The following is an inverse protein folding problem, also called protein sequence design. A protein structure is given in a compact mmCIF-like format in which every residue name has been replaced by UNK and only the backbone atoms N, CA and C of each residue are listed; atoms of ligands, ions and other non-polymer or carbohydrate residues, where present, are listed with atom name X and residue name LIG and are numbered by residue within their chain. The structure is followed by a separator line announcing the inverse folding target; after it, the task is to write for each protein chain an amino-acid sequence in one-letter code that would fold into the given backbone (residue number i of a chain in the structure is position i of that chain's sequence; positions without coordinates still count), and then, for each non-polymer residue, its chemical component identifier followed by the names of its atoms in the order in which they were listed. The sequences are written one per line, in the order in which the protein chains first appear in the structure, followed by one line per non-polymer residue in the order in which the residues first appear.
data_IF_349385102297
#
_entry.id   IF_349385102297
#
_cell.length_a   1.000
_cell.length_b   1.000
_cell.length_c   1.000
_cell.angle_alpha   90.00
_cell.angle_beta   90.00
_cell.angle_gamma   90.00
#
_symmetry.space_group_name_H-M   'P 1'
#
loop_
_entity.id
_entity.type
_entity.pdbx_description
1 polymer ?
#
# COMPACT_ATOMS: atom_id res chain seq x y z
N UNK A 1 -6.47 -10.50 -8.64
CA UNK A 1 -5.27 -11.06 -7.92
C UNK A 1 -5.64 -12.57 -8.25
N UNK A 2 -3.97 -13.08 -8.50
CA UNK A 2 -4.42 -14.69 -8.53
C UNK A 2 -4.17 -15.57 -7.10
N UNK A 3 -4.26 -14.62 -6.36
CA UNK A 3 -4.16 -15.29 -4.78
C UNK A 3 -4.62 -14.46 -3.81
N UNK A 4 -5.16 -15.38 -2.96
CA UNK A 4 -5.90 -14.60 -1.58
C UNK A 4 -7.23 -13.58 -1.99
N UNK A 5 -7.96 -13.89 -2.91
CA UNK A 5 -9.28 -13.15 -3.22
C UNK A 5 -9.89 -12.81 -1.96
N UNK A 6 -10.46 -13.43 -1.02
CA UNK A 6 -10.75 -13.25 0.44
C UNK A 6 -10.55 -12.36 0.74
N UNK A 7 -8.89 -12.44 0.94
CA UNK A 7 -8.52 -11.63 2.31
C UNK A 7 -7.87 -10.04 1.06
N UNK A 8 -8.24 -10.14 0.23
CA UNK A 8 -8.22 -9.02 -0.42
C UNK A 8 -8.94 -8.22 -0.47
N UNK A 9 -10.64 -8.90 -0.88
CA UNK A 9 -11.55 -8.26 -0.74
C UNK A 9 -11.70 -7.66 0.58
N UNK A 10 -11.75 -8.36 1.45
CA UNK A 10 -11.84 -7.62 2.70
C UNK A 10 -11.34 -6.39 2.67
N UNK A 11 -9.76 -6.41 2.47
CA UNK A 11 -8.62 -5.38 2.73
C UNK A 11 -9.58 -4.18 1.74
N UNK A 12 -9.74 -4.40 0.18
CA UNK A 12 -10.77 -3.52 -0.68
C UNK A 12 -12.04 -3.42 -0.07
N UNK A 13 -12.31 -4.02 0.69
CA UNK A 13 -13.78 -3.12 1.64
C UNK A 13 -13.54 -2.56 2.93
N UNK A 14 -12.66 -2.04 3.16
CA UNK A 14 -11.78 -1.30 4.30
C UNK A 14 -12.67 -0.15 4.33
N UNK A 15 -13.21 0.74 5.48
CA UNK A 15 -13.86 1.77 5.90
C UNK A 15 -13.39 2.57 5.04
N UNK A 16 -12.62 3.27 5.26
CA UNK A 16 -11.91 4.76 4.81
C UNK A 16 -11.40 4.65 3.90
N UNK A 17 -10.61 3.22 2.90
CA UNK A 17 -10.91 2.86 1.37
C UNK A 17 -12.19 3.11 0.35
N UNK A 18 -12.98 2.86 1.02
CA UNK A 18 -14.49 3.01 0.26
C UNK A 18 -14.86 4.31 0.21
N UNK A 19 -14.23 5.56 1.57
CA UNK A 19 -14.99 6.65 1.84
C UNK A 19 -14.49 6.89 0.94
N UNK A 20 -13.03 7.15 0.89
CA UNK A 20 -11.93 7.64 0.06
C UNK A 20 -12.38 7.93 -2.19
N UNK A 21 -12.85 6.87 -1.80
CA UNK A 21 -13.70 6.09 -3.58
C UNK A 21 -14.59 7.52 -3.60
N UNK A 22 -15.76 6.63 -2.58
CA UNK A 22 -16.82 7.66 -2.49
C UNK A 22 -16.69 9.47 -2.40
N UNK A 23 -15.47 10.23 -2.28
CA UNK A 23 -15.15 11.70 -2.15
C UNK A 23 -14.32 11.84 -2.72
N UNK A 24 -14.01 11.09 -4.35
CA UNK A 24 -13.71 11.70 -5.82
C UNK A 24 -12.16 12.55 -5.33
N UNK A 25 -11.64 11.94 -4.24
CA UNK A 25 -10.10 12.13 -3.66
C UNK A 25 -9.15 12.11 -4.79
N UNK A 26 -8.58 13.27 -4.31
CA UNK A 26 -6.59 12.51 -5.62
C UNK A 26 -6.10 11.20 -5.13
N UNK A 27 -5.97 11.14 -3.60
CA UNK A 27 -5.64 10.03 -2.94
C UNK A 27 -6.45 8.67 -3.54
N UNK A 28 -7.79 9.12 -3.85
CA UNK A 28 -8.08 7.90 -4.02
C UNK A 28 -7.56 7.24 -6.04
N UNK A 29 -7.04 8.12 -6.75
CA UNK A 29 -6.83 7.89 -7.62
C UNK A 29 -5.28 7.04 -7.20
N UNK A 30 -4.54 7.96 -6.53
CA UNK A 30 -2.97 7.44 -6.41
C UNK A 30 -3.16 5.89 -5.50
N UNK A 31 -4.10 5.37 -4.76
CA UNK A 31 -4.34 4.45 -4.31
C UNK A 31 -4.78 3.62 -5.24
N UNK A 32 -5.69 4.00 -5.81
CA UNK A 32 -5.93 2.70 -7.03
C UNK A 32 -4.67 2.53 -7.83
N UNK A 33 -4.21 3.00 -8.86
CA UNK A 33 -3.00 3.32 -9.39
C UNK A 33 -2.22 2.29 -8.81
N UNK A 34 -1.65 2.64 -7.52
CA UNK A 34 -0.69 1.57 -6.55
C UNK A 34 -1.20 0.10 -6.52
N UNK A 35 -2.03 0.17 -5.85
CA UNK A 35 -2.94 -1.58 -5.78
C UNK A 35 -3.43 -1.87 -7.32
N UNK A 36 -3.36 -1.19 -7.85
CA UNK A 36 -2.91 -2.14 -9.59
C UNK A 36 -2.20 -3.05 -10.09
N UNK A 37 -0.94 -1.65 -9.22
CA UNK A 37 0.13 -1.64 -9.82
C UNK A 37 0.80 -2.89 -9.36
N UNK A 38 0.53 -3.18 -7.75
CA UNK A 38 0.96 -4.49 -7.07
C UNK A 38 0.09 -5.15 -7.51
N UNK A 39 -0.91 -5.60 -7.90
CA UNK A 39 -1.55 -6.43 -8.62
C UNK A 39 -1.54 -7.00 -9.79
N UNK A 40 -0.97 -5.95 -10.57
CA UNK A 40 -0.34 -6.02 -12.16
C UNK A 40 0.96 -6.81 -11.97
N UNK A 41 1.88 -6.53 -10.99
CA UNK A 41 3.07 -7.20 -10.66
C UNK A 41 2.92 -8.56 -10.47
N UNK A 42 2.22 -9.15 -9.29
CA UNK A 42 1.69 -10.55 -8.68
C UNK A 42 1.21 -11.31 -9.63
N UNK A 43 0.08 -11.08 -10.83
CA UNK A 43 -0.13 -11.29 -11.52
C UNK A 43 0.54 -12.23 -12.50
N UNK A 44 1.35 -10.89 -13.30
CA UNK A 44 2.67 -11.20 -13.91
C UNK A 44 3.72 -12.54 -13.26
N UNK A 45 4.54 -11.82 -11.76
CA UNK A 45 4.81 -12.91 -11.17
C UNK A 45 4.31 -14.03 -11.32
N UNK A 46 2.86 -14.55 -10.74
CA UNK A 46 2.38 -15.51 -11.12
C UNK A 46 2.28 -16.37 -12.19
N UNK A 47 1.82 -16.11 -13.91
CA UNK A 47 1.88 -16.46 -14.97
C UNK A 47 3.27 -16.49 -15.83
N UNK A 48 4.48 -16.40 -14.79
CA UNK A 48 5.99 -16.28 -15.24
C UNK A 48 5.84 -15.71 -17.01
N UNK A 49 5.06 -15.03 -17.05
CA UNK A 49 5.04 -14.86 -18.90
C UNK A 49 5.07 -13.28 -18.52
N UNK A 50 6.17 -12.60 -19.27
CA UNK A 50 6.47 -11.08 -19.48
C UNK A 50 6.25 -10.80 -20.85
N UNK A 51 4.76 -10.76 -21.27
CA UNK A 51 4.06 -10.04 -22.32
C UNK A 51 4.56 -9.00 -22.72
N UNK A 52 4.45 -8.53 -24.10
CA UNK A 52 4.22 -6.61 -24.56
C UNK A 52 3.38 -5.77 -23.63
N UNK A 53 2.44 -6.56 -23.67
CA UNK A 53 1.09 -6.08 -22.73
C UNK A 53 1.71 -6.22 -21.44
N UNK A 54 1.97 -6.84 -20.82
CA UNK A 54 2.30 -6.43 -19.11
C UNK A 54 3.54 -5.62 -19.09
N UNK A 55 4.57 -5.54 -20.07
CA UNK A 55 5.15 -4.08 -19.84
C UNK A 55 4.89 -3.01 -20.30
N UNK A 56 3.89 -2.88 -21.30
CA UNK A 56 2.87 -1.75 -21.31
C UNK A 56 2.49 -1.35 -20.37
N UNK A 57 1.38 -2.12 -19.48
CA UNK A 57 0.91 -1.92 -18.31
C UNK A 57 1.83 -1.78 -17.33
N UNK A 58 2.85 -2.06 -17.07
CA UNK A 58 3.98 -1.73 -16.09
C UNK A 58 4.23 -0.20 -16.32
N UNK A 59 4.56 0.36 -17.28
CA UNK A 59 5.30 1.21 -17.74
C UNK A 59 3.89 2.71 -17.91
N UNK A 60 2.85 1.90 -18.09
CA UNK A 60 1.45 3.29 -17.98
C UNK A 60 1.47 3.51 -16.73
N UNK A 61 1.30 2.08 -15.80
CA UNK A 61 0.97 2.26 -14.45
C UNK A 61 2.17 2.98 -13.43
N UNK A 62 3.72 2.81 -13.88
CA UNK A 62 4.44 3.53 -13.17
C UNK A 62 4.51 5.32 -13.30
N UNK A 63 3.95 5.59 -14.61
CA UNK A 63 4.20 6.82 -15.04
C UNK A 63 2.95 7.69 -14.17
N UNK A 64 1.57 6.80 -13.79
CA UNK A 64 0.37 7.41 -13.27
C UNK A 64 1.05 7.50 -11.76
N UNK A 65 1.70 6.37 -11.30
CA UNK A 65 1.97 6.46 -9.91
C UNK A 65 2.83 7.46 -10.14
N UNK A 66 4.12 7.92 -10.79
CA UNK A 66 4.59 9.47 -10.45
C UNK A 66 3.66 10.53 -11.09
N UNK A 67 3.10 10.73 -11.38
CA UNK A 67 1.83 12.03 -11.60
C UNK A 67 0.79 11.79 -10.15
N UNK A 68 0.10 10.78 -9.98
CA UNK A 68 -0.34 11.07 -8.90
C UNK A 68 0.17 11.44 -7.16
N UNK A 69 1.16 10.45 -7.07
CA UNK A 69 2.01 11.11 -5.75
C UNK A 69 3.29 10.19 -6.40
N UNK A 70 4.13 10.94 -5.97
CA UNK A 70 5.75 10.98 -6.24
C UNK A 70 6.01 9.74 -5.07
N UNK A 71 5.94 9.86 -3.91
CA UNK A 71 5.36 9.16 -2.72
C UNK A 71 5.69 7.46 -2.70
N UNK A 72 4.62 6.96 -3.89
CA UNK A 72 4.47 5.79 -4.22
C UNK A 72 5.36 5.14 -5.63
N UNK A 73 6.37 6.14 -6.01
CA UNK A 73 6.70 5.84 -6.77
C UNK A 73 7.77 4.62 -6.55
N UNK A 74 8.36 4.44 -5.61
CA UNK A 74 9.17 3.85 -5.47
C UNK A 74 9.00 2.16 -5.11
N UNK A 75 7.85 1.65 -4.79
CA UNK A 75 6.87 0.55 -5.37
C UNK A 75 6.88 -0.19 -6.53
N UNK A 76 7.63 0.65 -7.39
CA UNK A 76 8.24 -0.09 -8.91
C UNK A 76 9.46 -0.50 -8.45
N UNK A 77 9.89 -0.60 -7.82
CA UNK A 77 10.82 -1.62 -7.42
C UNK A 77 10.50 -3.55 -6.92
N UNK A 78 8.97 -2.83 -6.59
CA UNK A 78 8.17 -4.50 -6.46
C UNK A 78 8.31 -5.52 -7.84
N UNK A 79 9.25 -4.72 -8.74
CA UNK A 79 9.35 -5.29 -10.27
C UNK A 79 10.51 -6.65 -9.50
N UNK A 80 11.65 -6.45 -8.92
CA UNK A 80 12.24 -6.85 -8.96
C UNK A 80 12.51 -8.34 -8.27
N UNK A 81 10.98 -8.70 -8.09
CA UNK A 81 10.69 -10.20 -7.54
C UNK A 81 10.70 -10.88 -8.75
N UNK A 82 10.63 -10.46 -9.82
CA UNK A 82 10.57 -11.06 -11.06
C UNK A 82 12.12 -11.39 -11.51
N UNK A 83 13.20 -10.47 -10.84
CA UNK A 83 14.59 -11.20 -11.95
C UNK A 83 15.22 -12.63 -11.85
N UNK A 84 14.88 -13.40 -10.65
CA UNK A 84 15.36 -14.47 -10.13
C UNK A 84 14.46 -15.50 -11.53
N UNK A 85 13.31 -15.38 -11.54
CA UNK A 85 12.16 -16.09 -11.95
C UNK A 85 12.13 -16.13 -13.60
N UNK A 86 12.63 -14.70 -14.29
CA UNK A 86 12.47 -14.60 -15.48
C UNK A 86 14.07 -14.50 -16.34
N UNK A 87 15.32 -14.96 -14.97
CA UNK A 87 16.65 -15.22 -15.59
C UNK A 87 16.52 -16.33 -16.53
N UNK A 88 17.22 -16.00 -17.64
CA UNK A 88 17.29 -17.17 -18.83
C UNK A 88 16.12 -17.65 -19.42
N UNK A 89 15.24 -16.83 -19.38
CA UNK A 89 13.83 -16.73 -20.11
C UNK A 89 14.01 -15.39 -21.69
N UNK A 90 13.21 -15.42 -22.49
CA UNK A 90 13.38 -14.31 -23.47
C UNK A 90 12.35 -13.48 -22.81
N UNK A 91 11.79 -13.80 -22.03
CA UNK A 91 11.05 -12.58 -20.90
C UNK A 91 11.97 -12.04 -20.29
N UNK A 92 13.24 -12.79 -19.81
CA UNK A 92 14.30 -11.61 -19.05
C UNK A 92 14.69 -9.99 -19.89
N UNK A 93 14.73 -10.31 -21.11
CA UNK A 93 15.17 -9.13 -21.65
C UNK A 93 14.15 -8.10 -21.34
N UNK A 94 13.02 -8.35 -21.55
CA UNK A 94 11.70 -7.38 -22.06
C UNK A 94 11.50 -6.83 -20.32
N UNK A 95 12.12 -7.35 -19.64
CA UNK A 95 11.82 -6.96 -17.99
C UNK A 95 13.48 -5.87 -17.88
N UNK A 96 14.30 -6.56 -18.25
CA UNK A 96 15.18 -5.21 -18.24
C UNK A 96 15.07 -4.37 -19.03
N UNK A 97 14.33 -4.37 -20.39
CA UNK A 97 14.05 -2.86 -21.05
C UNK A 97 12.76 -2.09 -20.04
N UNK A 98 12.03 -2.82 -19.75
CA UNK A 98 10.51 -2.27 -18.55
C UNK A 98 11.50 -1.40 -17.42
N UNK A 99 12.52 -1.89 -16.61
CA UNK A 99 13.16 -1.06 -15.61
C UNK A 99 13.76 0.01 -16.18
N UNK A 100 14.64 -0.22 -17.19
CA UNK A 100 15.33 1.25 -18.04
C UNK A 100 14.29 1.78 -18.49
N UNK A 101 12.69 1.91 -19.51
CA UNK A 101 12.08 2.59 -19.70
C UNK A 101 11.61 3.25 -18.70
N UNK A 102 11.18 2.35 -17.31
CA UNK A 102 10.26 2.97 -16.16
C UNK A 102 11.23 4.65 -15.95
N UNK A 103 12.49 4.01 -15.44
CA UNK A 103 13.96 4.87 -14.84
C UNK A 103 14.02 5.85 -16.01
N UNK A 104 13.92 5.85 -17.11
CA UNK A 104 14.13 6.89 -17.94
C UNK A 104 12.73 8.05 -18.29
N UNK A 105 11.43 7.45 -18.26
CA UNK A 105 10.70 8.05 -17.90
C UNK A 105 10.37 8.83 -16.94
N UNK A 106 10.83 8.34 -15.59
CA UNK A 106 10.87 9.17 -14.25
C UNK A 106 11.79 10.35 -14.39
N UNK A 107 12.58 10.16 -14.91
CA UNK A 107 13.63 11.12 -15.10
C UNK A 107 13.50 12.55 -16.00
N UNK A 108 12.96 11.87 -16.88
CA UNK A 108 12.26 13.02 -18.10
C UNK A 108 11.26 13.94 -17.27
N UNK A 109 10.36 13.08 -16.37
CA UNK A 109 8.90 13.34 -15.63
C UNK A 109 9.80 14.30 -14.26
N UNK A 110 10.59 13.61 -14.05
CA UNK A 110 11.31 14.70 -13.10
C UNK A 110 12.00 16.57 -13.20
N UNK A 111 12.84 16.14 -14.64
CA UNK A 111 13.23 17.27 -15.20
C UNK A 111 12.18 17.85 -15.56
N UNK A 112 11.37 17.70 -16.45
CA UNK A 112 10.37 18.61 -17.04
C UNK A 112 9.12 19.04 -16.11
N UNK A 113 9.09 18.29 -14.92
CA UNK A 113 7.39 18.78 -14.08
C UNK A 113 8.14 19.27 -12.69
N UNK A 114 10.22 19.21 -12.36
CA UNK A 114 9.68 19.81 -11.07
C UNK A 114 11.04 20.42 -11.18
N UNK A 115 10.24 21.73 -10.45
CA UNK A 115 11.09 23.08 -10.96
C UNK A 115 11.39 23.77 -9.43
N UNK A 116 11.16 22.72 -8.43
CA UNK A 116 11.57 23.41 -7.06
C UNK A 116 13.30 22.51 -6.52
N UNK A 117 13.21 22.66 -5.07
CA UNK A 117 14.14 21.11 -4.18
C UNK A 117 13.29 20.80 -3.20
N UNK A 118 13.52 19.66 -4.09
CA UNK A 118 13.32 17.79 -3.55
C UNK A 118 12.89 17.34 -2.01
N UNK A 119 12.11 17.73 -1.35
CA UNK A 119 11.83 17.38 0.28
C UNK A 119 13.53 17.86 0.60
N UNK A 120 13.77 19.49 0.63
CA UNK A 120 15.08 20.14 1.39
C UNK A 120 15.45 19.20 2.84
N UNK A 121 14.42 19.95 3.42
CA UNK A 121 14.26 19.49 5.64
C UNK A 121 14.90 18.02 5.08
N UNK A 122 14.22 16.85 4.65
CA UNK A 122 14.05 15.64 4.13
C UNK A 122 15.65 14.95 4.31
N UNK A 123 16.34 15.87 3.29
CA UNK A 123 17.42 15.84 2.69
C UNK A 123 18.33 16.32 4.11
N UNK A 124 18.16 17.27 4.29
CA UNK A 124 19.08 17.95 5.61
C UNK A 124 18.96 16.79 6.99
N UNK A 125 17.46 16.43 7.13
CA UNK A 125 17.54 15.24 8.21
C UNK A 125 18.19 14.29 7.93
N UNK A 126 18.44 13.67 6.79
CA UNK A 126 19.02 12.52 6.13
C UNK A 126 20.60 12.47 5.97
N UNK A 127 20.97 13.86 6.11
CA UNK A 127 22.57 14.11 6.19
C UNK A 127 23.09 13.63 7.34
N UNK A 128 22.33 13.80 8.80
CA UNK A 128 22.57 13.55 9.90
C UNK A 128 22.16 12.25 10.42
N UNK A 129 22.70 11.07 10.10
CA UNK A 129 21.97 9.39 9.88
C UNK A 129 21.56 9.26 11.46
N UNK A 130 21.81 9.21 12.88
CA UNK A 130 22.04 9.04 13.82
C UNK A 130 20.41 10.21 14.39
N UNK A 131 20.44 11.06 13.85
CA UNK A 131 19.23 12.37 14.32
C UNK A 131 18.22 11.95 13.25
N UNK A 132 18.16 11.75 12.35
CA UNK A 132 17.50 10.61 11.02
C UNK A 132 16.67 9.62 11.64
N UNK A 133 17.40 8.78 12.41
CA UNK A 133 16.76 7.66 12.97
C UNK A 133 16.27 7.44 14.28
N UNK A 134 16.98 8.61 15.32
CA UNK A 134 16.45 9.12 16.39
C UNK A 134 14.58 9.89 16.28
N UNK A 135 14.63 10.65 14.91
CA UNK A 135 12.76 11.34 14.97
C UNK A 135 12.33 10.49 14.20
N UNK A 136 12.50 9.40 12.93
CA UNK A 136 11.69 7.99 12.47
C UNK A 136 11.94 7.47 13.60
N UNK A 137 11.86 7.02 14.55
CA UNK A 137 12.19 5.81 15.38
C UNK A 137 10.54 6.62 16.25
N UNK A 138 11.09 8.00 17.23
CA UNK A 138 10.15 8.47 18.09
C UNK A 138 8.86 8.91 16.83
N UNK A 139 8.84 9.17 15.89
CA UNK A 139 7.56 9.31 15.07
C UNK A 139 6.70 7.98 14.49
N UNK A 140 7.34 7.19 14.44
CA UNK A 140 6.73 5.76 14.45
C UNK A 140 6.11 5.58 15.73
N UNK A 141 6.67 5.96 17.01
CA UNK A 141 6.18 5.54 18.62
C UNK A 141 4.97 6.37 19.05
N UNK A 142 4.88 7.74 18.67
CA UNK A 142 4.36 8.59 18.96
C UNK A 142 2.74 8.04 17.70
N UNK A 143 2.91 8.44 16.60
CA UNK A 143 2.14 8.89 15.49
C UNK A 143 1.89 6.93 15.11
N UNK A 144 2.39 6.11 15.40
CA UNK A 144 2.10 4.42 15.26
C UNK A 144 0.66 4.31 15.12
N UNK A 145 0.03 4.13 16.45
CA UNK A 145 -1.20 3.85 16.94
C UNK A 145 -2.09 5.12 15.86
N UNK A 146 -2.11 6.12 15.74
CA UNK A 146 -3.03 7.26 14.72
C UNK A 146 -2.58 7.01 13.31
N UNK A 147 -1.79 6.21 12.90
CA UNK A 147 -1.34 6.01 11.70
C UNK A 147 -2.74 4.35 11.42
N UNK A 148 -2.32 3.36 12.22
CA UNK A 148 -3.16 2.42 12.60
C UNK A 148 -4.79 2.38 12.80
N UNK A 149 -4.98 3.34 13.54
CA UNK A 149 -6.41 3.49 13.32
C UNK A 149 -6.99 4.22 12.22
N UNK A 150 -5.93 5.22 11.80
CA UNK A 150 -6.68 6.05 10.70
C UNK A 150 -6.29 5.18 9.37
N UNK A 151 -5.86 4.32 9.32
CA UNK A 151 -6.22 3.35 8.34
C UNK A 151 -7.02 2.03 8.47
N UNK A 152 -7.40 1.56 9.64
CA UNK A 152 -8.43 0.89 9.86
C UNK A 152 -9.91 1.19 9.42
N UNK A 153 -10.38 2.84 9.46
CA UNK A 153 -11.06 3.82 9.41
C UNK A 153 -11.94 3.92 10.77
N UNK A 154 -10.86 4.04 11.91
CA UNK A 154 -11.35 4.39 13.28
C UNK A 154 -12.33 5.99 13.44
N UNK A 155 -11.73 6.73 12.29
CA UNK A 155 -11.50 8.14 11.97
C UNK A 155 -12.22 8.58 10.55
N UNK A 156 -13.19 8.40 10.50
CA UNK A 156 -14.33 8.93 8.89
C UNK A 156 -14.22 10.14 8.84
N UNK A 157 -14.80 10.68 7.63
CA UNK A 157 -14.86 12.01 7.35
C UNK A 157 -13.47 12.48 7.13
N UNK A 158 -12.86 13.71 7.79
CA UNK A 158 -12.00 14.57 7.37
C UNK A 158 -10.62 13.49 8.36
N UNK A 159 -11.05 12.90 9.17
CA UNK A 159 -10.58 12.22 10.32
C UNK A 159 -11.49 12.75 11.79
N UNK A 160 -12.49 13.03 11.35
CA UNK A 160 -13.33 13.72 12.66
C UNK A 160 -14.67 12.96 12.86
N UNK A 161 -14.58 11.91 12.53
CA UNK A 161 -15.98 10.79 12.25
C UNK A 161 -15.68 9.98 13.67
N UNK A 162 -15.53 9.97 14.53
CA UNK A 162 -15.51 8.34 15.18
C UNK A 162 -16.27 7.54 14.98
N UNK A 163 -15.60 6.39 14.25
CA UNK A 163 -16.61 5.07 14.44
C UNK A 163 -16.62 4.30 15.85
N UNK A 164 -17.93 3.29 15.92
CA UNK A 164 -17.81 2.54 17.40
C UNK A 164 -16.29 1.73 17.30
N UNK A 165 -16.29 1.40 18.43
CA UNK A 165 -14.52 1.18 18.52
C UNK A 165 -14.89 -0.83 18.17
N UNK A 166 -15.94 -0.85 18.23
CA UNK A 166 -16.26 -2.52 18.15
C UNK A 166 -16.11 -2.62 16.67
N UNK A 167 -16.92 -1.96 15.98
CA UNK A 167 -16.69 -2.65 14.09
C UNK A 167 -15.07 -1.87 13.57
N UNK A 168 -14.63 -1.42 13.89
CA UNK A 168 -12.71 -0.96 14.16
C UNK A 168 -12.32 -2.55 14.54
N UNK A 169 -12.47 -2.54 15.71
CA UNK A 169 -11.84 -3.65 16.32
C UNK A 169 -12.08 -5.37 15.52
N UNK A 170 -13.29 -5.27 14.75
CA UNK A 170 -13.96 -6.27 14.50
C UNK A 170 -13.38 -6.59 13.04
N UNK A 171 -13.17 -5.27 12.06
CA UNK A 171 -12.56 -5.13 10.90
C UNK A 171 -11.00 -5.81 10.74
N UNK A 172 -10.34 -5.52 12.16
CA UNK A 172 -9.16 -5.85 12.08
C UNK A 172 -8.98 -7.26 12.26
N UNK A 173 -9.75 -7.69 12.69
CA UNK A 173 -9.69 -9.13 13.34
C UNK A 173 -10.27 -10.42 12.22
N UNK A 174 -11.18 -9.88 11.40
CA UNK A 174 -11.80 -10.09 10.47
C UNK A 174 -10.47 -10.15 9.37
N UNK A 175 -9.72 -9.38 9.18
CA UNK A 175 -8.99 -9.18 8.14
C UNK A 175 -7.67 -10.04 8.97
N UNK A 176 -7.62 -9.89 9.45
CA UNK A 176 -6.63 -10.86 10.02
C UNK A 176 -6.96 -12.65 9.97
N UNK A 177 -8.31 -12.58 10.37
CA UNK A 177 -8.92 -14.17 10.40
C UNK A 177 -8.61 -14.66 8.65
N UNK A 178 -9.13 -14.06 7.95
CA UNK A 178 -9.01 -14.05 6.01
C UNK A 178 -7.95 -14.56 5.55
N UNK A 179 -6.69 -14.20 6.33
CA UNK A 179 -5.42 -14.06 5.91
C UNK A 179 -5.13 -15.95 6.24
N UNK A 180 -5.27 -16.38 7.24
CA UNK A 180 -5.22 -17.69 7.79
C UNK A 180 -6.10 -18.62 7.05
N UNK A 181 -7.62 -18.30 7.01
CA UNK A 181 -8.94 -18.72 6.88
C UNK A 181 -9.09 -18.76 5.67
N UNK A 182 -9.25 -19.27 4.64
CA UNK A 182 -9.64 -19.01 3.55
C UNK A 182 -10.63 -20.22 2.61
N UNK A 183 -11.04 -19.72 2.03
CA UNK A 183 -11.67 -21.45 1.17
C UNK A 183 -10.58 -21.68 -0.55
N UNK A 184 -9.40 -20.83 -0.11
CA UNK A 184 -8.88 -21.15 -1.48
C UNK A 184 -7.61 -21.19 -0.91
N UNK A 185 -7.37 -22.73 -2.31
CA UNK A 185 -6.20 -23.75 -2.28
C UNK A 185 -4.87 -22.82 -3.06
N UNK A 186 -4.95 -21.58 -2.75
CA UNK A 186 -3.32 -20.88 -2.42
C UNK A 186 -2.09 -21.43 -2.55
N UNK A 187 -1.58 -21.48 -3.36
CA UNK A 187 -0.26 -22.46 -3.97
C UNK A 187 0.48 -21.10 -2.94
N UNK A 188 1.77 -22.10 -2.55
CA UNK A 188 3.11 -20.82 -1.97
C UNK A 188 3.28 -20.06 -3.24
N UNK A 189 3.01 -19.51 -3.44
CA UNK A 189 3.42 -18.02 -4.71
C UNK A 189 5.03 -17.64 -4.46
N UNK A 190 5.36 -17.53 -3.34
CA UNK A 190 6.45 -16.38 -3.25
C UNK A 190 7.33 -16.97 -2.10
N UNK A 191 8.89 -17.18 -3.05
CA UNK A 191 9.54 -17.91 -1.89
C UNK A 191 10.32 -16.79 -1.23
N UNK A 192 11.25 -17.50 -0.41
CA UNK A 192 11.78 -16.61 0.32
C UNK A 192 12.47 -15.26 0.42
N UNK A 193 13.09 -15.52 -0.46
CA UNK A 193 13.75 -14.16 -1.37
C UNK A 193 13.04 -12.95 -1.73
N UNK A 194 12.28 -13.30 -2.56
CA UNK A 194 10.76 -12.54 -2.93
C UNK A 194 9.94 -11.85 -1.78
N UNK A 195 9.81 -12.42 -1.03
CA UNK A 195 9.50 -11.71 0.30
C UNK A 195 10.41 -10.79 1.38
N UNK A 196 11.28 -11.41 1.04
CA UNK A 196 12.40 -10.41 1.72
C UNK A 196 12.11 -9.01 0.90
N UNK A 197 12.55 -9.09 -0.82
CA UNK A 197 12.21 -8.41 -1.45
C UNK A 197 11.33 -7.18 -1.33
N UNK A 198 10.10 -8.18 -1.38
CA UNK A 198 8.56 -7.27 -1.00
C UNK A 198 8.73 -6.21 0.29
N UNK A 199 9.07 -7.14 1.38
CA UNK A 199 9.37 -6.40 2.79
C UNK A 199 9.98 -4.94 2.49
N UNK A 200 11.36 -5.47 2.28
CA UNK A 200 12.11 -3.91 1.96
C UNK A 200 11.66 -3.07 0.87
N UNK A 201 11.31 -3.23 -0.07
CA UNK A 201 10.40 -1.79 -0.88
C UNK A 201 9.32 -1.40 -0.56
N UNK A 202 8.32 -2.38 0.60
CA UNK A 202 7.23 -1.70 1.41
C UNK A 202 7.88 -0.82 2.63
N UNK A 203 9.35 -1.14 3.17
CA UNK A 203 10.38 -0.32 4.88
C UNK A 203 10.38 1.07 3.88
N UNK A 204 11.10 0.67 2.43
CA UNK A 204 11.83 1.93 1.77
C UNK A 204 10.96 2.74 1.35
N UNK A 205 9.45 2.94 0.82
CA UNK A 205 8.21 3.44 0.46
C UNK A 205 7.79 3.92 1.64
N UNK A 206 7.44 3.47 2.72
CA UNK A 206 7.17 3.81 4.03
C UNK A 206 8.09 4.68 4.41
N UNK A 207 9.31 4.72 4.80
CA UNK A 207 10.24 5.83 5.51
C UNK A 207 9.98 6.99 4.52
N UNK A 208 10.25 6.84 2.97
CA UNK A 208 9.87 7.94 1.98
C UNK A 208 8.40 8.50 2.05
N UNK A 209 7.57 7.94 2.23
CA UNK A 209 6.39 8.51 2.93
C UNK A 209 6.24 9.08 3.95
N UNK A 210 7.03 9.09 5.10
CA UNK A 210 6.92 9.90 6.42
C UNK A 210 7.87 11.08 5.95
N UNK A 211 8.98 10.38 5.51
CA UNK A 211 10.20 11.52 5.23
C UNK A 211 9.33 12.83 4.45
N UNK A 212 8.49 12.47 3.04
CA UNK A 212 7.59 13.46 2.59
C UNK A 212 6.96 14.47 3.22
N UNK A 213 6.52 14.22 4.75
CA UNK A 213 5.55 15.21 5.78
C UNK A 213 6.85 15.99 6.46
N UNK A 214 7.93 15.96 6.39
CA UNK A 214 8.88 16.61 7.04
C UNK A 214 8.37 18.53 7.26
N UNK A 215 8.84 18.90 5.80
CA UNK A 215 8.70 19.98 5.63
C UNK A 215 7.12 20.72 6.32
N UNK A 216 6.64 20.06 6.33
CA UNK A 216 4.72 20.01 6.67
C UNK A 216 5.07 20.42 7.95
N UNK A 217 5.91 19.19 8.77
CA UNK A 217 5.68 19.23 10.59
C UNK A 217 6.21 20.34 10.81
N UNK A 218 7.30 20.71 9.74
CA UNK A 218 8.47 21.94 10.79
C UNK A 218 7.31 23.18 10.08
N UNK A 219 6.76 23.62 9.24
CA UNK A 219 6.47 24.54 8.91
C UNK A 219 4.68 25.05 9.52
N UNK A 220 3.82 23.71 9.64
CA UNK A 220 2.40 23.74 10.30
C UNK A 220 2.96 23.36 11.95
N UNK A 221 3.42 22.44 12.09
CA UNK A 221 3.22 21.94 13.19
C UNK A 221 4.53 22.47 14.48
N UNK A 222 5.16 22.96 13.93
CA UNK A 222 6.52 23.53 14.19
C UNK A 222 7.01 22.31 15.06
N UNK A 223 7.06 21.28 14.86
CA UNK A 223 8.30 20.43 15.36
C UNK A 223 9.44 19.44 14.67
N UNK A 224 9.98 19.19 15.66
CA UNK A 224 11.68 19.48 14.69
C UNK A 224 11.60 17.59 15.12
N UNK A 225 11.38 17.57 16.32
CA UNK A 225 12.05 16.28 16.72
C UNK A 225 11.39 14.69 16.53
N UNK A 226 9.81 14.98 15.72
CA UNK A 226 8.88 14.06 15.22
C UNK A 226 8.37 14.42 13.76
N UNK A 227 8.13 13.76 12.91
CA UNK A 227 7.24 13.46 11.54
C UNK A 227 5.76 13.04 11.96
N UNK A 228 5.36 14.43 11.51
CA UNK A 228 3.26 14.33 11.67
C UNK A 228 2.84 14.79 10.23
N UNK A 229 1.84 14.53 10.18
CA UNK A 229 0.81 14.54 8.82
C UNK A 229 0.59 13.29 7.74
N UNK A 230 1.17 12.36 8.73
CA UNK A 230 1.19 10.76 7.84
C UNK A 230 -0.15 10.15 8.26
N UNK A 231 -0.61 10.04 7.14
CA UNK A 231 -2.55 9.71 7.55
C UNK A 231 -2.20 7.92 6.95
N UNK A 232 -3.15 6.84 7.49
CA UNK A 232 -3.32 5.27 7.72
C UNK A 232 -3.50 5.39 6.11
N UNK A 233 -4.21 6.08 5.65
CA UNK A 233 -4.61 5.95 4.08
C UNK A 233 -3.91 6.39 3.09
N UNK A 234 -2.30 6.45 3.30
CA UNK A 234 -1.34 6.46 2.34
C UNK A 234 -0.29 5.04 2.45
N UNK A 235 -1.17 4.22 3.62
CA UNK A 235 -0.55 3.18 3.81
C UNK A 235 -1.13 1.61 2.88
N UNK A 236 -2.11 2.28 2.40
CA UNK A 236 -3.33 1.05 1.37
C UNK A 236 -2.14 0.17 0.53
N UNK A 237 -1.08 0.87 -0.26
CA UNK A 237 -0.39 0.57 -1.02
C UNK A 237 0.90 -0.77 -0.50
N UNK A 238 0.74 -0.05 0.85
CA UNK A 238 2.00 -0.83 1.35
C UNK A 238 1.59 -2.17 1.99
N UNK A 239 0.22 -2.05 2.67
CA UNK A 239 0.30 -3.39 3.50
C UNK A 239 -0.86 -4.55 2.53
N UNK A 240 -1.02 -3.97 1.35
CA UNK A 240 -1.51 -5.01 0.45
C UNK A 240 -0.08 -6.50 -0.11
N UNK A 241 1.16 -5.71 -0.47
CA UNK A 241 2.64 -6.83 -0.19
C UNK A 241 2.16 -7.85 0.64
N UNK A 242 2.35 -6.97 1.84
CA UNK A 242 2.53 -7.31 3.90
C UNK A 242 1.56 -8.51 3.60
N UNK A 243 0.28 -8.22 3.41
CA UNK A 243 -0.84 -9.53 3.42
C UNK A 243 -0.51 -10.41 2.55
N UNK A 244 -0.27 -9.98 1.42
CA UNK A 244 0.17 -11.22 0.51
C UNK A 244 1.52 -12.21 0.95
N UNK A 245 2.40 -11.32 1.63
CA UNK A 245 3.52 -12.19 2.45
C UNK A 245 3.14 -13.33 3.53
N UNK A 246 2.00 -12.55 4.66
CA UNK A 246 1.41 -13.37 5.54
C UNK A 246 1.01 -14.61 5.40
N UNK A 247 -0.17 -14.39 3.80
CA UNK A 247 -0.88 -15.23 3.48
C UNK A 247 -0.61 -16.69 3.70
N UNK A 248 -1.59 -17.27 4.22
CA UNK A 248 -1.06 -18.99 4.68
C UNK A 248 -2.26 -19.55 4.25
N UNK A 249 -2.22 -20.60 3.20
CA UNK A 249 -3.34 -21.21 2.58
C UNK A 249 -3.29 -22.49 3.24
N UNK A 250 -4.53 -22.65 4.04
CA UNK A 250 -4.95 -23.95 4.95
C UNK A 250 -6.43 -23.78 4.39
N UNK A 251 -6.24 -25.09 3.37
CA UNK A 251 -7.81 -25.12 2.51
C UNK A 251 -8.44 -26.38 3.35
N UNK A 252 -7.50 -26.94 4.69
CA UNK A 252 -8.04 -28.05 5.23
C UNK A 252 -9.31 -28.20 6.48
N UNK A 253 -9.03 -26.49 7.09
CA UNK A 253 -9.69 -26.23 7.77
C UNK A 253 -10.95 -25.43 7.49
N UNK A 254 -11.35 -25.18 6.43
CA UNK A 254 -12.56 -24.08 5.55
C UNK A 254 -13.64 -25.01 5.43
N UNK A 255 -14.76 -25.15 5.30
CA UNK A 255 -16.22 -25.28 5.01
C UNK A 255 -16.54 -25.25 3.55
N UNK A 256 -15.86 -24.13 3.26
CA UNK A 256 -16.25 -23.29 1.77
C UNK A 256 -17.19 -22.42 2.06
N UNK A 257 -17.97 -22.13 3.28
CA UNK A 257 -18.35 -20.73 3.38
C UNK A 257 -17.78 -19.57 4.02
N UNK A 258 -16.66 -19.02 3.96
CA UNK A 258 -16.13 -17.83 4.70
C UNK A 258 -15.95 -16.67 3.96
N UNK A 259 -15.74 -16.79 2.51
CA UNK A 259 -16.43 -15.66 1.36
C UNK A 259 -17.61 -15.20 2.37
N UNK A 260 -18.87 -15.79 2.73
CA UNK A 260 -20.40 -15.39 2.63
C UNK A 260 -20.16 -15.17 3.96
N UNK A 261 -19.59 -15.39 4.89
CA UNK A 261 -19.45 -14.68 6.47
C UNK A 261 -18.23 -13.64 6.48
N UNK A 262 -17.43 -13.68 6.28
CA UNK A 262 -16.61 -12.36 5.94
C UNK A 262 -17.27 -11.44 5.12
N UNK A 263 -17.80 -11.72 3.94
CA UNK A 263 -19.00 -10.75 3.73
C UNK A 263 -20.21 -10.11 4.28
N UNK A 264 -20.92 -10.87 5.20
CA UNK A 264 -22.03 -10.71 5.93
C UNK A 264 -21.34 -9.73 7.06
N UNK A 265 -19.79 -10.05 7.60
CA UNK A 265 -19.46 -9.21 8.75
C UNK A 265 -19.35 -7.98 8.13
N UNK A 266 -18.20 -8.23 7.16
CA UNK A 266 -18.27 -6.70 6.20
C UNK A 266 -19.37 -5.58 6.04
N UNK A 267 -20.29 -6.39 5.73
CA UNK A 267 -21.63 -5.28 5.34
C UNK A 267 -22.36 -4.91 6.70
N UNK A 268 -22.17 -5.77 7.76
CA UNK A 268 -23.02 -5.14 8.71
C UNK A 268 -21.60 -4.34 9.90
N UNK A 269 -20.11 -4.04 9.44
CA UNK A 269 -19.06 -3.31 10.06
C UNK A 269 -19.81 -1.58 8.84
N UNK A 270 -19.86 -2.14 7.63
CA UNK A 270 -19.86 -1.10 6.79
C UNK A 270 -21.59 -0.06 7.07
N UNK A 271 -22.72 -0.80 7.45
CA UNK A 271 -23.77 -0.31 7.84
C UNK A 271 -23.79 0.25 9.18
N UNK A 272 -22.77 0.15 10.03
CA UNK A 272 -22.91 0.64 11.57
C UNK A 272 -22.05 2.01 11.24
N UNK A 273 -20.94 2.00 10.79
CA UNK A 273 -20.13 2.89 10.34
C UNK A 273 -20.93 3.84 9.40
N UNK A 274 -21.62 3.69 8.49
CA UNK A 274 -22.93 4.60 7.64
C UNK A 274 -23.85 5.31 8.78
N UNK A 275 -24.03 4.32 9.51
CA UNK A 275 -25.27 5.22 10.62
C UNK A 275 -23.97 6.11 11.32
N UNK A 276 -23.39 5.97 11.69
CA UNK A 276 -22.39 7.10 12.72
C UNK A 276 -22.16 8.16 11.85
N UNK A 277 -21.75 7.62 10.49
CA UNK A 277 -21.83 9.05 9.69
C UNK A 277 -22.94 10.08 9.85
N UNK A 278 -24.06 9.29 9.36
CA UNK A 278 -24.94 10.05 9.09
C UNK A 278 -25.53 11.14 10.59
N UNK A 279 -25.30 10.32 12.05
CA UNK A 279 -25.38 10.77 12.84
C UNK A 279 -24.29 12.08 13.17
N UNK A 280 -23.64 11.95 12.35
CA UNK A 280 -22.33 13.10 12.59
C UNK A 280 -23.13 14.63 11.85
N UNK A 281 -24.00 14.36 11.10
CA UNK A 281 -24.70 15.37 10.24
C UNK A 281 -26.03 15.61 10.98
#
# INVERSE_FOLDING_TARGET
MPVGKNAVLIFLLNPILLQQEASVSADSVANIVAILYVAVVVKIYADSLYSYRSLLALILLSVLLLLSKIMFFPLVLLNLIHWKKLKGTDSYIKFIFSFFAIAFVASCAFVSLYHGSFMPDSFDLMRAPLHCAKVFIKSIWEMGPFWFQSYAGYNLGALSINVWPFCFWLYIILQSVVLFYNDENNKKLFCSTDRFVMIAVVFVNFFLIVMTMRNWTLTVDKREDIIMGVQGRYLFPLVLPVLLNILRPIKSSSEGHVLLGSSLIMSTILFVDFISILSAF
#
